data_IF_848357577607
#
_entry.id   IF_848357577607
#
_cell.length_a   1.000
_cell.length_b   1.000
_cell.length_c   1.000
_cell.angle_alpha   90.00
_cell.angle_beta   90.00
_cell.angle_gamma   90.00
#
_symmetry.space_group_name_H-M   'P 1'
#
loop_
_entity.id
_entity.type
_entity.pdbx_description
1 polymer ?
#
# COMPACT_ATOMS: atom_id res chain seq x y z
N UNK A 1 29.47 -22.70 95.35
CA UNK A 1 28.90 -22.10 94.52
C UNK A 1 28.96 -21.81 93.05
N UNK A 2 29.05 -22.54 92.03
CA UNK A 2 29.70 -22.45 90.62
C UNK A 2 29.28 -21.32 89.91
N UNK A 3 29.48 -20.37 89.11
CA UNK A 3 29.08 -19.67 88.01
C UNK A 3 28.88 -20.31 86.80
N UNK A 4 26.78 -21.08 86.38
CA UNK A 4 27.06 -21.37 85.27
C UNK A 4 27.16 -20.50 84.18
N UNK A 5 27.82 -20.72 83.26
CA UNK A 5 28.05 -19.87 81.67
C UNK A 5 26.62 -19.95 80.73
N UNK A 6 25.99 -19.18 80.43
CA UNK A 6 25.22 -18.69 79.49
C UNK A 6 26.08 -18.44 78.22
N UNK A 7 25.95 -19.72 76.98
CA UNK A 7 26.11 -19.17 75.18
C UNK A 7 25.15 -19.02 74.49
N UNK A 8 24.93 -17.70 74.38
CA UNK A 8 23.88 -17.24 73.36
C UNK A 8 24.55 -17.25 71.86
N UNK A 9 24.10 -18.00 71.30
CA UNK A 9 24.63 -17.86 69.65
C UNK A 9 23.55 -17.20 68.80
N UNK A 10 24.17 -16.12 68.55
CA UNK A 10 23.96 -15.60 67.42
C UNK A 10 23.81 -15.73 65.75
N UNK A 11 22.73 -16.30 65.33
CA UNK A 11 22.75 -16.53 63.77
C UNK A 11 22.53 -15.44 63.03
N UNK A 12 23.55 -14.77 62.26
CA UNK A 12 23.53 -13.82 60.64
C UNK A 12 23.12 -14.37 60.08
N UNK A 13 21.64 -14.17 59.45
CA UNK A 13 21.13 -14.10 58.39
C UNK A 13 21.84 -13.85 57.12
N UNK A 14 22.19 -13.93 56.67
CA UNK A 14 22.96 -13.58 55.36
C UNK A 14 21.83 -13.83 54.48
N UNK A 15 21.41 -11.94 53.97
CA UNK A 15 20.07 -12.26 52.77
C UNK A 15 20.90 -12.19 51.99
N UNK A 16 20.78 -13.15 51.01
CA UNK A 16 21.31 -12.97 49.45
C UNK A 16 20.87 -11.61 48.64
N UNK A 17 21.44 -10.69 48.08
CA UNK A 17 21.00 -9.68 47.44
C UNK A 17 20.73 -9.90 45.95
N UNK A 18 19.22 -10.88 45.77
CA UNK A 18 19.21 -10.59 44.54
C UNK A 18 19.65 -9.54 44.05
N UNK A 19 20.31 -9.50 42.55
CA UNK A 19 20.12 -8.11 41.88
C UNK A 19 19.07 -8.16 40.83
N UNK A 20 17.85 -7.56 41.32
CA UNK A 20 16.81 -7.46 40.39
C UNK A 20 17.92 -6.84 38.83
N UNK A 21 17.52 -7.90 37.78
CA UNK A 21 17.51 -7.11 36.46
C UNK A 21 16.31 -6.23 36.05
N UNK A 22 16.73 -4.90 36.67
CA UNK A 22 15.81 -4.32 35.69
C UNK A 22 15.89 -4.48 34.48
N UNK A 23 14.63 -5.48 34.06
CA UNK A 23 14.68 -5.55 32.69
C UNK A 23 13.48 -4.55 32.28
N UNK A 24 14.29 -3.35 31.43
CA UNK A 24 13.31 -2.75 31.22
C UNK A 24 12.40 -3.00 30.17
N UNK A 25 11.28 -2.26 30.54
CA UNK A 25 9.80 -2.99 30.46
C UNK A 25 10.16 -1.94 29.21
N UNK A 26 9.78 -2.68 27.96
CA UNK A 26 9.73 -1.65 26.23
C UNK A 26 8.52 -0.76 26.82
N UNK A 27 9.41 0.44 26.30
CA UNK A 27 8.05 1.24 26.78
C UNK A 27 7.45 1.46 25.56
N UNK A 28 6.18 1.60 25.63
CA UNK A 28 5.15 1.11 25.10
C UNK A 28 5.09 2.18 23.70
N UNK A 29 5.65 1.99 22.97
CA UNK A 29 5.54 2.35 21.46
C UNK A 29 4.60 1.89 20.72
N UNK A 30 3.45 2.17 20.25
CA UNK A 30 2.50 1.71 19.09
C UNK A 30 3.11 2.17 17.80
N UNK A 31 2.33 1.07 17.28
CA UNK A 31 2.91 0.90 14.97
C UNK A 31 1.38 0.61 14.52
N UNK A 32 1.40 1.56 14.18
CA UNK A 32 0.97 1.67 12.74
C UNK A 32 0.68 1.52 11.61
N UNK A 33 0.49 0.25 10.80
CA UNK A 33 0.91 0.31 9.23
C UNK A 33 -0.67 0.33 8.35
N UNK A 34 -0.82 1.30 7.54
CA UNK A 34 -1.78 1.08 6.11
C UNK A 34 -0.73 1.39 4.96
N UNK A 35 -2.01 0.89 4.04
CA UNK A 35 -0.96 0.63 3.10
C UNK A 35 -2.53 0.25 1.56
N UNK A 36 -2.18 -0.05 0.44
CA UNK A 36 -3.17 -0.04 -0.51
C UNK A 36 -2.40 -1.40 -1.78
N UNK A 37 -2.88 -2.48 -2.12
CA UNK A 37 -2.27 -3.10 -3.16
C UNK A 37 -3.66 -2.73 -4.41
N UNK A 38 -3.05 -2.61 -5.39
CA UNK A 38 -3.61 -2.22 -7.10
C UNK A 38 -3.44 -3.37 -7.57
N UNK A 39 -4.16 -4.08 -8.20
CA UNK A 39 -4.23 -5.05 -9.58
C UNK A 39 -5.19 -4.62 -10.27
N UNK A 40 -5.22 -5.35 -11.49
CA UNK A 40 -6.15 -5.58 -12.54
C UNK A 40 -6.50 -7.12 -12.65
N UNK A 41 -7.67 -7.12 -12.76
CA UNK A 41 -8.52 -8.23 -13.36
C UNK A 41 -8.84 -8.33 -14.46
N UNK A 42 -8.66 -9.50 -15.18
CA UNK A 42 -9.13 -9.97 -16.47
C UNK A 42 -10.47 -10.56 -16.39
N UNK A 43 -10.93 -10.48 -17.76
CA UNK A 43 -12.65 -10.97 -18.06
C UNK A 43 -12.87 -12.67 -16.87
N UNK A 44 -11.89 -13.31 -16.98
CA UNK A 44 -11.84 -14.66 -16.46
C UNK A 44 -11.73 -14.11 -14.56
N UNK A 45 -11.85 -13.14 -14.12
CA UNK A 45 -10.88 -12.70 -12.64
C UNK A 45 -9.97 -13.05 -12.39
N UNK A 46 -9.11 -13.78 -13.02
CA UNK A 46 -7.49 -13.82 -12.83
C UNK A 46 -6.78 -12.23 -13.02
N UNK A 47 -5.78 -12.06 -12.28
CA UNK A 47 -4.94 -11.02 -11.97
C UNK A 47 -4.48 -10.99 -13.23
N UNK A 48 -3.73 -9.82 -13.61
CA UNK A 48 -3.19 -9.54 -15.00
C UNK A 48 -1.80 -8.95 -15.15
N UNK A 49 -0.55 -10.03 -15.82
CA UNK A 49 0.31 -8.95 -15.78
C UNK A 49 0.88 -7.48 -16.12
N UNK A 50 1.01 -6.02 -15.86
CA UNK A 50 0.69 -4.78 -16.02
C UNK A 50 2.30 -4.24 -15.57
N UNK A 51 2.57 -2.94 -16.40
CA UNK A 51 3.35 -2.03 -15.80
C UNK A 51 3.39 -1.40 -14.75
N UNK A 52 3.05 -1.94 -13.32
CA UNK A 52 3.06 -0.66 -12.24
C UNK A 52 3.54 0.38 -12.05
N UNK A 53 5.09 0.61 -12.41
CA UNK A 53 5.57 1.81 -12.33
C UNK A 53 5.68 2.56 -13.50
N UNK A 54 5.07 2.61 -14.49
CA UNK A 54 5.05 3.05 -15.54
C UNK A 54 3.94 4.67 -15.48
N UNK A 55 3.62 4.55 -14.31
CA UNK A 55 2.78 6.08 -13.75
C UNK A 55 3.18 7.39 -13.78
N UNK A 56 2.69 8.44 -13.59
CA UNK A 56 3.43 9.78 -13.90
C UNK A 56 4.62 9.84 -12.29
N UNK A 57 5.65 10.68 -11.93
CA UNK A 57 6.21 10.73 -11.46
C UNK A 57 5.16 11.52 -10.06
N UNK A 58 4.62 11.24 -9.64
CA UNK A 58 4.04 11.69 -8.11
C UNK A 58 4.74 12.00 -7.04
N UNK A 59 6.34 11.08 -6.57
CA UNK A 59 6.54 11.68 -5.38
C UNK A 59 7.39 12.93 -5.31
N UNK A 60 7.32 13.22 -3.84
CA UNK A 60 8.57 14.06 -3.89
C UNK A 60 10.06 13.52 -4.14
N UNK A 61 11.13 14.53 -4.54
CA UNK A 61 12.22 14.33 -4.82
C UNK A 61 13.31 13.95 -3.72
N UNK A 62 12.71 14.30 -2.63
CA UNK A 62 13.51 13.30 -1.32
C UNK A 62 13.77 11.93 -1.06
N UNK A 63 12.36 11.38 -1.86
CA UNK A 63 11.64 10.18 -1.81
C UNK A 63 13.24 9.22 -2.39
N UNK A 64 13.63 8.06 -1.76
CA UNK A 64 14.84 7.29 -2.62
C UNK A 64 14.06 6.79 -3.76
N UNK A 65 14.64 6.22 -4.51
CA UNK A 65 14.49 5.32 -5.45
C UNK A 65 15.39 4.08 -5.64
N UNK A 66 14.83 2.66 -5.94
CA UNK A 66 15.38 1.76 -5.86
C UNK A 66 16.49 2.00 -7.55
N UNK A 67 16.13 2.70 -8.07
CA UNK A 67 17.19 2.85 -9.56
C UNK A 67 17.79 4.19 -9.32
N UNK A 68 17.76 4.76 -8.33
CA UNK A 68 18.01 6.20 -7.60
C UNK A 68 17.28 7.15 -8.62
N UNK A 69 17.34 8.33 -8.23
CA UNK A 69 16.53 9.81 -8.29
C UNK A 69 16.51 9.85 -10.35
N UNK A 70 17.61 9.79 -10.89
CA UNK A 70 17.60 9.72 -11.97
C UNK A 70 16.68 8.85 -13.09
N UNK A 71 16.32 7.31 -12.22
CA UNK A 71 15.14 7.10 -12.51
C UNK A 71 15.22 6.22 -13.93
N UNK A 72 15.93 4.82 -13.88
CA UNK A 72 15.90 4.35 -15.79
C UNK A 72 14.40 4.37 -16.06
N UNK A 73 14.24 5.04 -16.65
CA UNK A 73 12.94 4.90 -17.72
C UNK A 73 12.91 3.39 -18.10
N UNK A 74 13.57 2.57 -18.94
CA UNK A 74 13.84 1.29 -19.18
C UNK A 74 13.51 0.04 -18.07
N UNK A 75 13.84 0.70 -16.45
CA UNK A 75 13.58 -0.37 -15.42
C UNK A 75 12.02 -0.01 -15.61
N UNK A 76 11.60 0.92 -15.15
CA UNK A 76 9.76 0.86 -14.71
C UNK A 76 8.68 0.55 -15.98
N UNK A 77 9.85 0.86 -17.31
CA UNK A 77 9.02 0.10 -18.16
C UNK A 77 9.08 -1.77 -18.75
N UNK A 78 9.54 -2.06 -17.96
CA UNK A 78 10.20 -3.26 -18.24
C UNK A 78 9.94 -4.13 -16.82
N UNK A 79 9.56 -3.89 -15.72
CA UNK A 79 8.84 -4.10 -14.37
C UNK A 79 7.68 -4.57 -14.39
N UNK A 80 7.15 -5.49 -14.83
CA UNK A 80 5.88 -6.06 -14.85
C UNK A 80 5.68 -6.70 -14.02
N UNK A 81 4.51 -6.82 -12.87
CA UNK A 81 4.36 -7.90 -11.81
C UNK A 81 2.21 -7.71 -11.54
N UNK A 82 1.85 -8.76 -10.79
CA UNK A 82 0.84 -8.62 -10.83
C UNK A 82 0.29 -7.31 -9.95
N UNK A 83 0.87 -6.98 -8.79
CA UNK A 83 0.40 -6.21 -7.35
C UNK A 83 1.33 -4.81 -7.74
N UNK A 84 0.86 -3.37 -7.58
CA UNK A 84 1.52 -2.63 -7.51
C UNK A 84 1.15 -2.43 -5.80
N UNK A 85 2.17 -1.93 -4.82
CA UNK A 85 2.10 -1.90 -3.63
C UNK A 85 2.46 -0.15 -3.73
N UNK A 86 1.38 0.58 -3.19
CA UNK A 86 1.14 1.76 -3.51
C UNK A 86 1.70 2.95 -2.74
N UNK A 87 0.92 3.02 -1.22
CA UNK A 87 2.07 3.89 -0.40
C UNK A 87 1.67 2.97 1.37
N UNK A 88 2.53 2.05 1.55
CA UNK A 88 2.42 1.22 3.17
C UNK A 88 3.45 2.77 3.36
N UNK A 89 3.00 3.18 4.69
CA UNK A 89 2.96 4.29 5.55
C UNK A 89 3.16 3.08 6.78
N UNK A 90 4.04 3.52 7.97
CA UNK A 90 4.29 3.33 9.25
C UNK A 90 3.93 4.14 9.97
N UNK A 91 3.33 4.29 11.06
CA UNK A 91 3.06 5.77 12.22
C UNK A 91 3.72 4.71 13.34
N UNK A 92 4.30 5.86 14.24
CA UNK A 92 4.89 5.32 15.72
C UNK A 92 3.88 6.38 16.85
N UNK A 93 3.53 5.88 18.27
CA UNK A 93 2.82 6.68 18.64
C UNK A 93 3.55 6.76 20.07
N UNK A 94 3.89 7.43 20.80
CA UNK A 94 4.74 7.37 22.13
C UNK A 94 4.55 8.28 22.86
N UNK A 95 4.84 8.35 24.49
CA UNK A 95 4.78 9.65 25.23
C UNK A 95 5.84 9.73 25.45
N UNK A 96 7.05 9.06 25.30
CA UNK A 96 8.34 9.45 25.66
C UNK A 96 9.19 8.99 24.00
N UNK A 97 10.46 9.69 24.25
CA UNK A 97 11.65 9.56 23.08
C UNK A 97 11.65 8.02 23.45
N UNK A 98 11.70 7.29 22.13
CA UNK A 98 12.38 5.61 21.94
C UNK A 98 13.03 5.37 20.93
N UNK A 99 14.19 4.82 20.89
CA UNK A 99 15.05 4.53 19.59
C UNK A 99 14.64 3.23 18.90
N UNK A 100 14.54 2.80 18.13
CA UNK A 100 14.21 1.34 17.14
C UNK A 100 14.45 1.03 16.04
N UNK A 101 14.15 -0.48 15.92
CA UNK A 101 14.98 -0.85 14.43
C UNK A 101 13.76 -1.25 13.68
N UNK A 102 13.41 -1.32 12.31
CA UNK A 102 12.51 -1.47 11.66
C UNK A 102 12.66 -2.86 10.54
N UNK A 103 12.09 -3.51 10.21
CA UNK A 103 12.81 -4.26 9.02
C UNK A 103 10.75 -4.92 8.13
N UNK A 104 11.12 -4.53 6.88
CA UNK A 104 9.72 -4.86 6.31
C UNK A 104 9.87 -6.34 5.14
N UNK A 105 9.76 -7.00 5.49
CA UNK A 105 9.82 -8.09 4.30
C UNK A 105 8.99 -8.04 2.78
N UNK A 106 9.37 -8.43 1.61
CA UNK A 106 8.67 -8.54 0.68
C UNK A 106 8.98 -9.59 0.05
N UNK A 107 8.44 -11.10 -0.11
CA UNK A 107 9.24 -11.71 0.20
C UNK A 107 9.20 -12.33 -1.59
N UNK A 108 7.78 -12.06 -2.08
CA UNK A 108 7.14 -12.23 -3.34
C UNK A 108 6.89 -10.55 -3.90
N UNK A 109 8.06 -9.81 -3.70
CA UNK A 109 7.99 -8.17 -4.49
C UNK A 109 9.93 -7.57 -4.12
N UNK A 110 9.52 -6.54 -4.52
CA UNK A 110 10.85 -5.68 -4.80
C UNK A 110 10.11 -4.43 -3.92
N UNK A 111 10.99 -3.80 -3.03
CA UNK A 111 10.74 -2.28 -2.67
C UNK A 111 11.56 -1.34 -3.54
N UNK A 112 10.41 -0.23 -4.20
CA UNK A 112 11.27 0.20 -5.36
C UNK A 112 11.05 1.62 -4.94
N UNK A 113 10.41 2.50 -3.80
CA UNK A 113 10.67 3.44 -3.15
C UNK A 113 10.88 4.06 -1.97
N UNK A 114 11.61 4.69 -1.19
CA UNK A 114 11.15 4.81 0.11
C UNK A 114 11.38 6.02 0.75
N UNK A 115 11.70 6.50 2.19
CA UNK A 115 11.82 7.54 2.74
C UNK A 115 11.47 7.13 4.60
N UNK A 116 12.49 7.65 5.44
CA UNK A 116 13.40 8.17 5.22
C UNK A 116 14.19 6.94 5.01
N UNK A 117 15.55 7.67 4.81
CA UNK A 117 17.02 6.87 3.83
C UNK A 117 16.94 5.67 5.10
N UNK A 118 17.05 4.44 4.56
CA UNK A 118 17.13 2.95 4.85
C UNK A 118 18.72 2.52 5.08
N UNK A 119 19.02 1.63 5.96
CA UNK A 119 20.47 1.34 5.83
C UNK A 119 20.54 0.63 5.17
N UNK A 120 19.60 -0.68 4.64
CA UNK A 120 19.43 -1.75 3.70
C UNK A 120 18.33 -1.82 2.97
N UNK A 121 18.66 -2.30 1.13
CA UNK A 121 17.63 -2.44 1.03
C UNK A 121 18.29 -3.87 -0.27
N UNK A 122 16.85 -4.71 -0.16
CA UNK A 122 17.36 -5.88 -1.19
C UNK A 122 15.87 -6.30 -1.94
N UNK A 123 16.43 -6.12 -3.14
CA UNK A 123 17.84 -6.36 -3.76
C UNK A 123 18.73 -4.97 -3.81
N UNK A 124 19.55 -4.94 -3.81
CA UNK A 124 20.58 -3.77 -3.72
C UNK A 124 20.98 -3.26 -5.01
N UNK A 125 19.97 -1.75 -5.65
CA UNK A 125 19.98 -1.08 -6.92
C UNK A 125 20.44 -1.98 -8.21
N UNK A 126 18.97 -2.82 -8.49
CA UNK A 126 19.31 -4.08 -9.67
C UNK A 126 19.43 -2.96 -10.83
N UNK A 127 20.60 -3.44 -12.20
CA UNK A 127 20.68 -2.77 -13.17
C UNK A 127 19.08 -3.05 -14.55
N UNK A 128 19.04 -4.06 -13.99
CA UNK A 128 17.65 -4.72 -15.19
C UNK A 128 16.31 -5.58 -14.04
N UNK A 129 15.38 -4.97 -14.60
CA UNK A 129 13.94 -5.15 -14.07
C UNK A 129 13.85 -6.13 -14.87
N UNK A 130 12.92 -7.30 -13.76
CA UNK A 130 12.41 -8.14 -13.69
C UNK A 130 10.97 -8.28 -14.53
N UNK A 131 10.72 -9.01 -15.39
CA UNK A 131 9.76 -9.16 -16.00
C UNK A 131 8.19 -9.90 -15.22
N UNK A 132 8.52 -10.26 -14.81
CA UNK A 132 7.85 -11.04 -13.37
C UNK A 132 8.98 -12.12 -12.48
N UNK A 133 8.15 -12.33 -11.40
CA UNK A 133 8.45 -13.18 -10.37
C UNK A 133 9.64 -12.43 -9.30
N UNK A 134 9.28 -11.20 -9.17
CA UNK A 134 9.84 -10.51 -7.57
C UNK A 134 10.18 -11.42 -6.54
N UNK A 135 11.13 -11.41 -6.15
CA UNK A 135 11.16 -12.54 -5.22
C UNK A 135 12.37 -11.70 -4.02
N UNK A 136 12.57 -12.19 -2.80
CA UNK A 136 13.39 -11.66 -1.73
C UNK A 136 13.14 -10.58 -1.60
N UNK A 137 12.35 -9.53 -1.63
CA UNK A 137 12.43 -7.94 -1.26
C UNK A 137 12.71 -8.12 0.32
N UNK A 138 13.47 -6.86 0.55
CA UNK A 138 13.36 -6.51 1.98
C UNK A 138 13.99 -5.11 2.06
N UNK A 139 13.34 -4.17 3.12
CA UNK A 139 14.37 -3.14 3.32
C UNK A 139 14.01 -2.65 4.66
N UNK A 140 15.27 -2.00 5.50
CA UNK A 140 15.40 -2.05 6.68
C UNK A 140 15.92 -0.41 7.67
N UNK A 141 15.45 -0.18 8.56
CA UNK A 141 16.14 0.90 9.55
C UNK A 141 16.68 0.51 10.85
N UNK A 142 17.95 0.72 10.90
CA UNK A 142 18.73 0.02 11.81
C UNK A 142 18.53 1.46 13.67
N UNK A 143 18.11 2.54 13.05
CA UNK A 143 18.34 3.57 13.83
C UNK A 143 17.49 4.56 13.94
N UNK A 144 16.17 3.98 13.90
CA UNK A 144 14.61 5.34 14.30
C UNK A 144 14.42 5.80 15.50
N UNK A 145 14.56 7.28 15.34
CA UNK A 145 13.95 7.93 16.51
C UNK A 145 12.30 8.36 16.33
N UNK A 146 11.75 7.88 17.28
CA UNK A 146 10.86 8.44 17.85
C UNK A 146 10.78 9.40 18.88
N UNK A 147 10.14 10.91 18.53
CA UNK A 147 10.66 11.95 19.11
C UNK A 147 8.94 12.73 19.30
N UNK A 148 8.60 12.58 20.38
CA UNK A 148 6.92 13.08 20.86
C UNK A 148 7.63 13.97 21.22
N UNK A 149 6.38 15.22 20.86
CA UNK A 149 6.54 16.58 21.02
C UNK A 149 7.29 17.32 20.44
N UNK A 150 8.22 17.26 19.61
CA UNK A 150 8.94 17.81 18.61
C UNK A 150 8.17 18.25 17.59
N UNK A 151 8.74 19.57 17.07
CA UNK A 151 8.09 20.36 15.75
C UNK A 151 9.36 20.21 14.78
N UNK A 152 10.00 19.49 13.90
CA UNK A 152 11.14 19.71 13.20
C UNK A 152 10.50 20.08 11.69
N UNK A 153 11.44 20.90 11.18
CA UNK A 153 11.11 21.09 9.73
C UNK A 153 11.12 19.50 8.89
N UNK A 154 10.21 19.91 8.27
CA UNK A 154 9.91 17.84 7.50
C UNK A 154 10.11 18.40 5.92
N UNK A 155 10.41 17.51 5.20
CA UNK A 155 11.02 18.08 3.87
C UNK A 155 9.90 18.24 2.99
N UNK A 156 9.82 19.25 2.27
CA UNK A 156 9.19 19.70 0.96
C UNK A 156 9.24 19.13 -0.54
N UNK A 157 8.36 19.64 -1.33
CA UNK A 157 8.68 19.42 -2.67
C UNK A 157 7.97 20.68 -3.46
N UNK A 158 8.46 21.08 -4.22
CA UNK A 158 7.49 22.50 -4.92
C UNK A 158 6.63 21.88 -5.55
N UNK A 159 6.27 20.82 -6.20
CA UNK A 159 5.32 20.19 -7.09
C UNK A 159 4.17 19.85 -5.74
N UNK A 160 3.32 19.65 -5.91
CA UNK A 160 2.31 19.04 -5.16
C UNK A 160 2.27 17.61 -5.34
N UNK A 161 1.97 16.80 -4.29
CA UNK A 161 2.02 15.35 -3.91
C UNK A 161 1.31 15.05 -3.06
N UNK A 162 0.71 13.72 -3.42
CA UNK A 162 -0.34 13.21 -2.65
C UNK A 162 0.15 12.67 -1.40
N UNK A 163 2.04 12.28 -1.36
CA UNK A 163 2.83 12.07 -0.13
C UNK A 163 2.08 13.00 1.15
N UNK A 164 1.88 14.13 0.98
CA UNK A 164 1.79 15.04 2.50
C UNK A 164 0.49 14.97 3.01
N UNK A 165 -0.33 14.18 2.30
CA UNK A 165 -1.85 13.78 2.82
C UNK A 165 -1.59 12.91 3.72
N UNK A 166 -0.75 11.54 3.99
CA UNK A 166 -0.28 10.98 4.82
C UNK A 166 0.75 11.14 5.87
N UNK A 167 1.14 13.02 6.24
CA UNK A 167 1.75 13.61 7.31
C UNK A 167 0.39 14.07 8.41
N UNK A 168 -1.12 13.81 7.62
CA UNK A 168 -2.30 14.92 8.70
C UNK A 168 -2.50 13.65 9.54
N UNK A 169 -1.56 13.22 10.66
CA UNK A 169 -2.03 12.34 11.80
C UNK A 169 -1.38 12.69 13.05
N UNK A 170 -1.65 11.72 14.27
CA UNK A 170 -1.01 12.69 15.47
C UNK A 170 0.22 11.51 15.44
N UNK A 171 0.76 10.77 15.03
CA UNK A 171 2.34 10.27 15.32
C UNK A 171 3.24 11.28 15.08
N UNK A 172 4.13 10.15 16.42
CA UNK A 172 5.16 11.02 16.67
C UNK A 172 6.09 11.45 15.33
N UNK A 173 6.96 12.30 15.95
CA UNK A 173 8.06 13.07 14.82
C UNK A 173 9.48 11.85 14.65
N UNK A 174 9.83 11.46 13.51
CA UNK A 174 11.20 10.49 13.55
C UNK A 174 12.18 11.13 12.58
N UNK A 175 13.34 10.79 13.58
CA UNK A 175 14.60 11.42 13.32
C UNK A 175 15.52 9.93 13.08
N UNK A 176 15.94 10.01 11.75
CA UNK A 176 16.41 8.90 10.50
C UNK A 176 18.04 9.47 10.50
N UNK A 177 19.20 8.96 11.01
CA UNK A 177 20.25 10.14 10.64
C UNK A 177 20.09 11.78 11.15
N UNK A 178 20.30 12.70 9.68
CA UNK A 178 19.92 13.36 9.44
C UNK A 178 18.66 13.96 8.99
N UNK A 179 17.70 12.63 8.96
CA UNK A 179 15.89 12.93 7.91
C UNK A 179 15.38 12.90 9.20
N UNK A 180 14.13 13.91 9.15
CA UNK A 180 12.93 13.96 9.85
C UNK A 180 12.06 13.88 8.67
N UNK A 181 11.03 13.13 9.61
CA UNK A 181 9.41 12.64 8.62
C UNK A 181 8.66 12.78 10.41
N UNK A 182 7.34 12.22 9.96
CA UNK A 182 6.10 11.65 10.91
C UNK A 182 5.75 9.86 10.66
N UNK A 183 6.30 9.36 9.35
CA UNK A 183 5.89 8.14 8.96
C UNK A 183 7.58 7.44 8.31
N UNK A 184 7.12 6.20 8.49
CA UNK A 184 8.39 5.70 7.33
C UNK A 184 7.37 5.21 6.13
N UNK A 185 7.63 5.94 4.78
CA UNK A 185 7.20 5.33 3.41
C UNK A 185 8.03 4.30 2.51
N UNK A 186 7.12 3.58 2.65
CA UNK A 186 7.63 2.56 1.65
C UNK A 186 6.59 2.31 0.41
N UNK A 187 7.19 2.02 -0.92
CA UNK A 187 6.46 1.27 -1.83
C UNK A 187 7.02 0.47 -2.86
N UNK A 188 6.23 -0.61 -3.54
CA UNK A 188 6.94 -1.72 -4.03
C UNK A 188 6.18 -2.46 -5.09
N UNK A 189 6.72 -3.35 -6.25
CA UNK A 189 5.78 -4.26 -6.83
C UNK A 189 6.12 -5.91 -6.56
N UNK A 190 4.83 -6.74 -6.53
CA UNK A 190 4.93 -8.24 -6.73
C UNK A 190 3.98 -8.43 -7.34
N UNK A 191 4.34 -10.53 -7.02
CA UNK A 191 3.57 -11.19 -8.17
C UNK A 191 3.13 -12.01 -6.83
N UNK A 192 2.81 -12.01 -5.96
CA UNK A 192 1.82 -12.34 -5.47
C UNK A 192 0.77 -12.79 -5.08
N UNK A 193 -0.41 -13.61 -4.65
CA UNK A 193 -1.38 -14.20 -5.25
C UNK A 193 -2.44 -12.83 -4.65
N UNK A 194 -3.53 -12.49 -5.44
CA UNK A 194 -4.18 -11.69 -4.96
C UNK A 194 -5.68 -12.68 -4.99
N UNK A 195 -6.13 -12.35 -3.57
CA UNK A 195 -7.24 -13.25 -3.42
C UNK A 195 -8.64 -13.66 -4.04
N UNK A 196 -9.14 -12.22 -4.34
CA UNK A 196 -10.48 -12.41 -5.09
C UNK A 196 -10.23 -12.00 -6.70
N UNK A 197 -11.17 -12.69 -7.26
CA UNK A 197 -11.52 -13.00 -8.28
C UNK A 197 -13.05 -12.32 -9.44
N UNK A 198 -12.93 -11.17 -8.87
CA UNK A 198 -14.53 -10.60 -9.78
C UNK A 198 -14.36 -10.84 -11.44
N UNK A 199 -15.70 -11.59 -11.60
CA UNK A 199 -15.89 -11.48 -13.23
C UNK A 199 -17.33 -10.91 -13.22
N UNK A 200 -17.30 -10.09 -14.38
CA UNK A 200 -18.90 -9.31 -14.93
C UNK A 200 -19.33 -9.75 -15.18
N UNK A 201 -21.00 -10.31 -15.31
CA UNK A 201 -21.53 -10.99 -15.43
C UNK A 201 -22.45 -9.96 -16.72
N UNK A 202 -23.08 -10.70 -17.88
CA UNK A 202 -24.33 -10.34 -18.89
C UNK A 202 -24.82 -9.46 -18.18
N UNK A 203 -25.61 -9.70 -17.11
CA UNK A 203 -26.99 -8.75 -16.65
C UNK A 203 -26.26 -8.13 -15.69
N UNK A 204 -25.34 -7.62 -15.31
CA UNK A 204 -24.77 -6.46 -15.23
C UNK A 204 -24.90 -6.56 -13.55
N UNK A 205 -23.96 -7.83 -13.04
CA UNK A 205 -23.28 -7.77 -12.13
C UNK A 205 -22.04 -7.98 -12.10
N UNK A 206 -21.16 -8.26 -10.62
CA UNK A 206 -19.76 -8.78 -10.31
C UNK A 206 -20.12 -10.40 -9.66
N UNK A 207 -19.58 -11.34 -9.96
CA UNK A 207 -19.76 -12.53 -9.29
C UNK A 207 -18.10 -12.21 -8.00
N UNK A 208 -17.91 -12.65 -7.19
CA UNK A 208 -16.37 -12.32 -7.06
C UNK A 208 -16.26 -13.74 -5.93
N UNK A 209 -15.35 -14.15 -6.76
CA UNK A 209 -14.29 -15.59 -5.73
C UNK A 209 -13.83 -15.62 -4.85
N UNK A 210 -13.97 -15.64 -3.65
CA UNK A 210 -12.53 -15.49 -2.97
C UNK A 210 -11.85 -16.80 -2.53
N UNK A 211 -10.52 -16.53 -3.60
CA UNK A 211 -9.56 -17.77 -3.53
C UNK A 211 -8.53 -18.23 -2.18
N UNK A 212 -8.37 -16.86 -1.52
CA UNK A 212 -7.84 -16.92 -0.31
C UNK A 212 -8.18 -18.00 0.66
N UNK A 213 -7.52 -18.01 1.86
CA UNK A 213 -8.00 -18.85 3.41
C UNK A 213 -8.67 -18.08 4.34
N UNK A 214 -8.61 -17.22 4.23
CA UNK A 214 -9.13 -16.05 5.34
C UNK A 214 -10.15 -15.28 4.56
N UNK A 215 -11.28 -15.01 5.36
CA UNK A 215 -12.69 -14.22 5.22
C UNK A 215 -12.26 -12.82 4.63
N UNK A 216 -12.92 -12.21 3.73
CA UNK A 216 -12.39 -10.94 3.59
C UNK A 216 -13.88 -9.91 4.02
N UNK A 217 -13.49 -9.20 5.04
CA UNK A 217 -14.02 -8.11 6.10
C UNK A 217 -15.29 -7.44 5.07
N UNK A 218 -14.72 -6.86 4.25
CA UNK A 218 -15.26 -6.00 3.52
C UNK A 218 -14.90 -5.50 2.27
N UNK A 219 -16.26 -5.30 0.99
CA UNK A 219 -15.78 -5.46 0.03
C UNK A 219 -16.88 -4.31 -0.67
N UNK A 220 -16.30 -3.18 -1.04
CA UNK A 220 -17.06 -2.31 -1.91
C UNK A 220 -16.95 -1.80 -3.62
N UNK A 221 -17.97 -2.83 -4.16
CA UNK A 221 -18.03 -2.49 -5.88
C UNK A 221 -17.99 -0.84 -5.60
N UNK A 222 -17.36 -0.26 -6.60
CA UNK A 222 -17.19 1.27 -6.80
C UNK A 222 -17.19 1.28 -8.24
N UNK A 223 -18.04 2.37 -8.99
CA UNK A 223 -18.21 2.92 -10.24
C UNK A 223 -18.26 4.23 -10.34
N UNK A 224 -17.66 4.77 -10.93
CA UNK A 224 -17.79 6.72 -11.84
C UNK A 224 -17.96 6.49 -13.37
N UNK A 225 -18.96 7.39 -13.82
CA UNK A 225 -18.81 7.14 -15.06
C UNK A 225 -19.56 8.49 -15.55
N UNK A 226 -18.47 9.37 -16.11
CA UNK A 226 -18.63 10.76 -16.37
C UNK A 226 -18.95 11.55 -15.21
N UNK A 227 -17.99 11.21 -14.23
CA UNK A 227 -18.79 11.96 -12.88
C UNK A 227 -19.76 11.54 -12.00
N UNK A 228 -20.62 10.48 -12.48
CA UNK A 228 -21.57 10.03 -11.83
C UNK A 228 -21.41 8.67 -11.17
N UNK A 229 -21.38 8.86 -9.78
CA UNK A 229 -21.00 7.75 -9.28
C UNK A 229 -21.44 6.72 -8.37
N UNK A 230 -21.23 5.75 -8.23
CA UNK A 230 -22.53 5.00 -7.63
C UNK A 230 -21.10 3.68 -6.70
N UNK A 231 -21.85 2.91 -5.25
CA UNK A 231 -21.27 2.02 -4.73
C UNK A 231 -21.88 0.93 -4.34
N UNK A 232 -21.74 -0.52 -4.17
CA UNK A 232 -22.22 -1.26 -3.34
C UNK A 232 -21.38 -2.34 -2.56
N UNK A 233 -22.13 -2.46 -0.87
CA UNK A 233 -20.98 -2.99 0.03
C UNK A 233 -21.41 -4.46 0.28
N UNK A 234 -20.35 -5.46 0.55
CA UNK A 234 -20.71 -6.91 1.00
C UNK A 234 -19.68 -7.05 2.20
N UNK A 235 -19.98 -7.39 3.05
CA UNK A 235 -19.06 -7.88 4.30
C UNK A 235 -19.24 -9.66 4.50
N UNK A 236 -17.91 -9.88 4.94
CA UNK A 236 -18.12 -12.11 5.23
C UNK A 236 -17.96 -12.50 4.40
N UNK A 237 -17.29 -12.54 3.37
CA UNK A 237 -16.92 -13.52 2.17
C UNK A 237 -16.21 -14.27 2.37
N UNK A 238 -16.45 -15.36 2.62
CA UNK A 238 -15.22 -16.74 2.79
C UNK A 238 -14.60 -17.34 1.83
N UNK A 239 -15.60 -18.39 1.30
CA UNK A 239 -15.50 -19.01 0.39
C UNK A 239 -16.53 -19.01 -0.82
N UNK A 240 -18.02 -19.10 -0.47
CA UNK A 240 -18.54 -18.70 -1.64
C UNK A 240 -18.63 -17.47 -2.17
N UNK A 241 -19.13 -18.08 -3.76
CA UNK A 241 -19.42 -16.55 -4.70
C UNK A 241 -20.21 -15.73 -4.23
N UNK A 242 -19.51 -14.40 -3.75
CA UNK A 242 -20.15 -12.86 -3.74
C UNK A 242 -20.77 -12.61 -4.97
N UNK A 243 -22.66 -12.38 -4.90
CA UNK A 243 -22.67 -11.38 -6.35
C UNK A 243 -22.98 -9.28 -5.76
N UNK A 244 -22.39 -9.20 -6.70
CA UNK A 244 -22.77 -7.83 -6.68
C UNK A 244 -23.73 -6.96 -7.24
N UNK A 245 -24.89 -6.10 -8.09
CA UNK A 245 -24.92 -5.41 -8.87
C UNK A 245 -24.35 -4.37 -8.92
N UNK A 246 -24.44 -4.52 -10.59
CA UNK A 246 -23.52 -2.94 -10.44
C UNK A 246 -24.10 -1.51 -9.93
N UNK A 247 -23.50 -0.99 -9.17
CA UNK A 247 -24.04 0.33 -8.48
C UNK A 247 -25.01 0.96 -9.26
N UNK A 248 -26.20 1.57 -8.90
CA UNK A 248 -26.75 2.92 -9.60
C UNK A 248 -25.88 4.13 -9.19
N UNK A 249 -25.94 4.73 -10.21
CA UNK A 249 -24.98 5.70 -10.29
C UNK A 249 -25.40 7.61 -9.44
N UNK A 250 -26.18 7.26 -8.56
CA UNK A 250 -26.87 8.02 -7.61
C UNK A 250 -26.11 9.03 -6.64
N UNK A 251 -24.80 7.97 -6.09
CA UNK A 251 -24.07 8.67 -4.83
C UNK A 251 -23.31 9.59 -4.97
N UNK A 252 -22.65 10.41 -4.08
CA UNK A 252 -21.64 11.06 -4.58
C UNK A 252 -20.05 10.34 -3.85
N UNK A 253 -19.17 11.45 -4.18
CA UNK A 253 -17.73 10.52 -3.75
C UNK A 253 -17.77 10.91 -2.38
N UNK A 254 -18.11 11.90 -1.57
CA UNK A 254 -18.26 12.25 -0.50
C UNK A 254 -18.56 10.93 1.10
N UNK A 255 -19.95 10.94 -0.30
CA UNK A 255 -20.65 9.83 0.75
C UNK A 255 -19.91 8.33 0.97
N UNK A 256 -19.08 7.89 -0.15
CA UNK A 256 -18.29 7.15 -0.50
C UNK A 256 -17.20 7.27 0.91
N UNK A 257 -16.73 8.11 0.63
CA UNK A 257 -15.06 8.93 1.36
C UNK A 257 -15.60 8.51 2.63
N UNK A 258 -16.72 9.10 3.63
CA UNK A 258 -17.07 8.97 4.64
C UNK A 258 -17.67 7.29 4.91
N UNK A 259 -18.08 6.62 4.45
CA UNK A 259 -18.59 4.70 4.26
C UNK A 259 -17.45 4.59 4.81
N UNK A 260 -16.13 4.75 3.48
CA UNK A 260 -15.14 4.22 3.14
C UNK A 260 -14.30 4.58 4.78
N UNK A 261 -13.94 5.96 5.25
CA UNK A 261 -12.94 6.23 6.65
C UNK A 261 -14.16 5.83 8.34
N UNK A 262 -15.02 5.21 8.40
CA UNK A 262 -15.70 4.98 9.23
C UNK A 262 -15.64 3.41 9.24
N UNK A 263 -15.51 2.27 8.29
CA UNK A 263 -14.91 1.03 7.82
C UNK A 263 -13.44 1.28 8.58
N UNK A 264 -12.70 2.42 7.95
CA UNK A 264 -11.23 2.14 8.22
C UNK A 264 -10.83 2.02 9.80
N UNK A 265 -11.60 3.17 10.66
CA UNK A 265 -11.67 3.10 11.96
C UNK A 265 -11.89 2.21 12.61
N UNK A 266 -13.07 1.04 12.01
CA UNK A 266 -13.84 0.16 12.53
C UNK A 266 -12.84 -1.32 12.32
N UNK A 267 -11.52 -1.24 11.91
CA UNK A 267 -10.86 -2.26 11.54
C UNK A 267 -9.38 -1.76 12.35
N UNK A 268 -9.39 -0.40 12.41
CA UNK A 268 -8.01 -0.45 13.67
C UNK A 268 -7.37 0.83 13.18
N UNK A 269 -7.78 1.84 12.06
CA UNK A 269 -6.96 3.15 12.34
C UNK A 269 -7.59 3.84 13.00
N UNK A 270 -6.77 4.94 13.33
CA UNK A 270 -7.31 6.07 13.75
C UNK A 270 -7.98 6.96 12.99
N UNK A 271 -8.94 8.05 13.30
CA UNK A 271 -9.46 8.30 12.64
C UNK A 271 -8.11 9.69 11.24
N UNK A 272 -7.52 10.14 11.66
CA UNK A 272 -6.59 11.25 11.19
C UNK A 272 -5.88 9.86 10.21
N UNK A 273 -5.33 8.39 10.56
CA UNK A 273 -4.96 7.48 9.66
C UNK A 273 -5.95 7.02 8.39
N UNK A 274 -6.99 7.21 8.76
CA UNK A 274 -8.43 6.75 7.74
C UNK A 274 -8.82 7.96 6.64
N UNK A 275 -8.51 9.24 7.34
CA UNK A 275 -8.84 10.68 6.73
C UNK A 275 -7.73 10.85 5.79
N UNK A 276 -6.76 10.29 6.38
CA UNK A 276 -5.15 10.91 5.37
C UNK A 276 -4.88 10.18 4.39
N UNK A 277 -5.31 8.74 4.62
CA UNK A 277 -5.01 7.48 3.49
C UNK A 277 -6.09 7.37 2.15
N UNK A 278 -7.23 7.88 2.60
CA UNK A 278 -8.36 8.71 1.49
C UNK A 278 -7.59 9.97 0.84
N UNK A 279 -7.15 10.56 1.49
CA UNK A 279 -7.03 12.27 1.22
C UNK A 279 -5.45 11.62 0.45
N UNK A 280 -4.94 10.70 0.83
CA UNK A 280 -3.80 10.54 -0.43
C UNK A 280 -4.07 9.87 -1.56
N UNK A 281 -5.02 9.09 -1.71
CA UNK A 281 -5.89 8.40 -2.62
C UNK A 281 -6.68 9.38 -3.36
N UNK A 282 -7.25 10.70 -2.96
CA UNK A 282 -8.29 10.74 -3.67
C UNK A 282 -8.52 11.21 -5.34
N UNK A 283 -7.42 11.69 -5.49
CA UNK A 283 -6.93 11.62 -6.89
C UNK A 283 -7.25 10.36 -8.05
N UNK A 284 -7.36 9.71 -7.34
CA UNK A 284 -6.65 8.14 -8.18
C UNK A 284 -7.48 6.78 -7.98
N UNK A 285 -8.28 6.82 -6.49
CA UNK A 285 -9.44 5.64 -5.95
C UNK A 285 -10.70 6.23 -6.91
N UNK A 286 -11.20 7.38 -7.01
CA UNK A 286 -12.58 8.13 -7.64
C UNK A 286 -12.79 8.28 -8.48
N UNK A 287 -11.48 8.08 -9.67
CA UNK A 287 -11.38 8.46 -11.04
C UNK A 287 -12.38 7.50 -11.93
N UNK A 288 -12.56 7.96 -13.01
CA UNK A 288 -13.47 7.28 -13.89
C UNK A 288 -13.21 5.73 -13.93
N UNK A 289 -14.62 4.78 -14.29
CA UNK A 289 -13.98 3.46 -14.05
C UNK A 289 -14.70 2.68 -13.08
N UNK A 290 -14.68 1.19 -13.04
CA UNK A 290 -15.12 0.37 -12.14
C UNK A 290 -14.03 -0.14 -11.41
N UNK A 291 -14.40 -0.67 -10.03
CA UNK A 291 -13.15 -1.10 -9.32
C UNK A 291 -13.56 -1.71 -8.29
N UNK A 292 -13.19 -2.97 -7.57
CA UNK A 292 -13.62 -4.04 -6.08
C UNK A 292 -12.46 -3.29 -5.45
N UNK A 293 -13.10 -2.27 -4.57
CA UNK A 293 -12.09 -2.36 -2.78
C UNK A 293 -12.21 -3.24 -1.69
N UNK A 294 -11.47 -3.91 -1.50
CA UNK A 294 -11.65 -4.60 -0.03
C UNK A 294 -10.77 -4.43 1.09
N UNK A 295 -10.91 -4.84 2.20
CA UNK A 295 -9.83 -4.54 3.40
C UNK A 295 -9.02 -6.14 3.55
N UNK A 296 -7.84 -5.95 2.88
CA UNK A 296 -7.09 -7.10 2.89
C UNK A 296 -7.01 -7.88 4.19
N UNK A 297 -6.75 -9.18 4.32
CA UNK A 297 -6.93 -9.99 5.63
C UNK A 297 -5.77 -10.00 6.65
N UNK A 298 -5.75 -9.11 7.78
CA UNK A 298 -4.86 -9.03 8.48
C UNK A 298 -3.14 -10.10 8.11
N UNK A 299 -3.92 -11.26 8.24
CA UNK A 299 -2.95 -13.01 8.00
C UNK A 299 -2.10 -12.92 6.69
N UNK A 300 -2.74 -12.19 5.92
CA UNK A 300 -2.42 -12.11 3.93
C UNK A 300 -1.34 -11.32 4.48
N UNK A 301 -1.72 -9.73 4.87
CA UNK A 301 -0.73 -8.60 5.08
C UNK A 301 0.34 -9.43 5.66
N UNK A 302 0.36 -9.96 7.09
CA UNK A 302 1.70 -10.58 7.69
C UNK A 302 2.25 -11.83 6.76
N UNK A 303 2.04 -12.50 6.27
CA UNK A 303 2.39 -13.32 5.11
C UNK A 303 2.85 -12.44 3.83
N UNK A 304 2.65 -11.66 3.36
CA UNK A 304 2.92 -10.57 2.16
C UNK A 304 4.05 -9.22 2.61
N UNK A 305 3.83 -9.12 3.34
CA UNK A 305 4.86 -8.47 4.03
C UNK A 305 5.22 -8.27 5.74
N UNK A 306 5.88 -9.51 6.05
CA UNK A 306 6.53 -9.36 7.41
C UNK A 306 7.00 -8.04 7.61
N UNK A 307 6.52 -7.93 8.84
CA UNK A 307 6.81 -6.46 10.20
C UNK A 307 7.72 -6.96 11.12
N UNK A 308 9.10 -6.63 11.52
CA UNK A 308 9.37 -6.70 12.29
C UNK A 308 10.05 -5.61 13.47
N UNK A 309 9.81 -5.33 14.41
CA UNK A 309 10.27 -4.39 14.65
C UNK A 309 10.65 -4.00 16.72
N UNK A 310 11.99 -3.91 16.44
CA UNK A 310 12.80 -3.87 17.93
C UNK A 310 13.05 -2.62 18.37
N UNK A 311 12.80 -2.47 19.54
CA UNK A 311 11.63 -3.76 20.55
C UNK A 311 10.76 -3.60 20.16
N UNK A 312 9.70 -5.10 21.00
CA UNK A 312 8.75 -5.61 20.09
C UNK A 312 7.86 -4.33 20.30
N UNK A 313 6.84 -3.66 19.52
CA UNK A 313 6.07 -2.73 19.97
C UNK A 313 4.66 -3.25 21.19
N UNK A 314 4.17 -1.95 22.19
CA UNK A 314 3.14 -2.51 22.74
C UNK A 314 1.48 -3.44 22.16
N UNK A 315 1.81 -2.60 20.95
CA UNK A 315 0.39 -2.84 19.96
C UNK A 315 1.13 -2.61 18.23
N UNK A 316 0.67 -3.63 17.40
CA UNK A 316 1.02 -3.32 16.12
C UNK A 316 -0.68 -3.23 15.38
N UNK A 317 -1.11 -2.06 14.78
CA UNK A 317 -2.37 -2.63 13.40
C UNK A 317 -1.49 -2.02 12.46
N UNK A 318 -2.70 -3.05 11.75
CA UNK A 318 -2.02 -2.63 9.82
C UNK A 318 -3.46 -3.28 9.42
N UNK A 319 -3.81 -2.14 8.23
CA UNK A 319 -4.95 -2.16 7.59
C UNK A 319 -4.13 -2.00 6.38
N UNK A 320 -4.80 -2.68 5.81
CA UNK A 320 -4.41 -2.60 3.87
C UNK A 320 -5.84 -2.49 2.74
N UNK A 321 -5.77 -2.30 2.11
CA UNK A 321 -6.95 -1.52 1.05
C UNK A 321 -6.61 -2.49 -0.15
N UNK A 322 -7.04 -3.16 -0.61
CA UNK A 322 -6.91 -4.20 -1.92
C UNK A 322 -8.00 -3.12 -2.79
N UNK A 323 -6.98 -2.59 -4.08
CA UNK A 323 -7.70 -2.72 -4.85
C UNK A 323 -7.92 -3.00 -6.62
N UNK A 324 -8.54 -3.70 -7.21
CA UNK A 324 -8.95 -4.11 -8.41
C UNK A 324 -9.66 -3.54 -9.46
N UNK A 325 -9.18 -2.94 -10.63
CA UNK A 325 -9.42 -2.34 -11.68
C UNK A 325 -10.19 -3.95 -12.31
N UNK A 326 -11.10 -3.01 -13.23
CA UNK A 326 -12.42 -3.58 -13.47
C UNK A 326 -12.67 -3.08 -15.20
N UNK A 327 -12.60 -3.78 -16.26
CA UNK A 327 -12.50 -3.62 -17.81
C UNK A 327 -14.50 -3.96 -17.63
N UNK A 328 -15.34 -2.89 -17.24
CA UNK A 328 -16.55 -2.63 -16.99
C UNK A 328 -17.27 -2.32 -18.90
N UNK A 329 -18.07 -2.67 -18.76
CA UNK A 329 -18.99 -2.40 -20.56
C UNK A 329 -18.86 -1.03 -20.84
N UNK A 330 -18.83 -0.02 -19.86
CA UNK A 330 -18.45 1.33 -19.83
C UNK A 330 -17.37 1.86 -20.46
N UNK A 331 -16.75 1.22 -19.76
CA UNK A 331 -15.06 1.52 -19.83
C UNK A 331 -14.42 0.73 -21.38
N UNK A 332 -15.38 0.06 -21.95
CA UNK A 332 -14.49 -1.16 -22.90
C UNK A 332 -15.94 -0.06 -24.21
N UNK A 333 -16.77 0.44 -23.83
CA UNK A 333 -17.24 1.38 -24.65
C UNK A 333 -16.65 2.65 -25.12
N UNK A 334 -16.05 3.57 -23.33
CA UNK A 334 -15.45 4.46 -24.10
C UNK A 334 -14.30 4.46 -24.71
N UNK A 335 -13.50 3.04 -24.35
CA UNK A 335 -11.97 2.68 -25.23
C UNK A 335 -12.07 2.62 -26.92
N UNK A 336 -13.38 1.91 -27.03
CA UNK A 336 -13.30 1.90 -28.35
C UNK A 336 -14.07 3.01 -29.20
N UNK A 337 -14.73 3.72 -28.72
CA UNK A 337 -15.16 5.30 -29.23
C UNK A 337 -13.72 5.91 -29.16
N UNK A 338 -13.62 6.23 -28.00
CA UNK A 338 -12.20 7.25 -28.23
C UNK A 338 -10.94 6.69 -29.44
N UNK A 339 -11.09 5.55 -29.58
CA UNK A 339 -10.31 5.00 -30.44
C UNK A 339 -10.34 4.94 -31.54
N UNK A 340 -12.31 5.01 -32.03
CA UNK A 340 -12.65 5.26 -33.19
C UNK A 340 -12.07 6.68 -33.90
N UNK A 341 -12.60 7.72 -32.87
CA UNK A 341 -12.69 8.90 -32.76
C UNK A 341 -11.20 9.28 -33.51
N UNK A 342 -9.83 8.47 -32.80
CA UNK A 342 -8.70 9.25 -32.50
C UNK A 342 -8.14 9.87 -31.65
N UNK A 343 -9.17 9.82 -30.29
CA UNK A 343 -9.00 10.59 -29.52
C UNK A 343 -8.35 10.54 -28.44
N UNK A 344 -6.48 10.73 -28.95
CA UNK A 344 -5.40 10.31 -28.01
C UNK A 344 -5.57 10.58 -26.51
N UNK A 345 -6.34 12.09 -26.49
CA UNK A 345 -6.17 12.78 -24.91
C UNK A 345 -6.91 11.38 -24.28
N UNK A 346 -8.29 11.55 -24.21
CA UNK A 346 -9.21 10.75 -23.63
C UNK A 346 -8.46 8.90 -23.80
N UNK A 347 -7.30 8.56 -24.07
CA UNK A 347 -7.05 7.32 -23.88
C UNK A 347 -5.62 8.05 -23.22
N UNK A 348 -5.07 8.58 -23.44
CA UNK A 348 -3.97 8.99 -22.39
C UNK A 348 -4.51 9.34 -21.16
N UNK A 349 -5.55 10.21 -21.07
CA UNK A 349 -6.28 9.99 -19.59
C UNK A 349 -6.62 8.44 -18.50
N UNK A 350 -6.44 7.59 -19.24
CA UNK A 350 -6.69 5.99 -18.69
C UNK A 350 -5.16 5.78 -18.23
N UNK A 351 -4.21 6.65 -18.43
CA UNK A 351 -3.15 6.37 -18.05
C UNK A 351 -2.58 4.79 -18.13
N UNK A 352 -1.97 4.52 -17.18
CA UNK A 352 -1.02 3.09 -16.97
C UNK A 352 -2.19 2.03 -16.95
N UNK A 353 -3.69 1.59 -16.70
CA UNK A 353 -4.49 1.08 -16.58
C UNK A 353 -4.94 0.69 -18.39
N UNK A 354 -4.55 1.88 -18.99
CA UNK A 354 -5.36 1.76 -20.85
C UNK A 354 -4.53 0.30 -21.43
N UNK A 355 -3.59 0.10 -20.84
CA UNK A 355 -2.31 -0.81 -22.19
C UNK A 355 -3.13 -2.07 -21.20
N UNK A 356 -3.45 -3.03 -20.12
CA UNK A 356 -3.71 -4.06 -20.02
C UNK A 356 -5.36 -4.28 -20.22
N UNK A 357 -6.12 -2.69 -20.41
CA UNK A 357 -7.73 -3.18 -20.92
C UNK A 357 -6.99 -3.42 -22.32
N UNK A 358 -6.81 -2.55 -23.01
CA UNK A 358 -6.97 -2.84 -24.54
C UNK A 358 -5.99 -4.48 -24.73
N UNK A 359 -5.50 -4.82 -24.19
CA UNK A 359 -4.57 -6.20 -24.45
C UNK A 359 -5.90 -7.34 -23.97
N UNK A 360 -6.52 -7.01 -23.23
CA UNK A 360 -7.91 -8.25 -22.59
C UNK A 360 -8.74 -8.11 -23.69
N UNK A 361 -9.40 -6.72 -24.17
CA UNK A 361 -10.19 -6.49 -25.64
C UNK A 361 -9.73 -7.20 -26.78
N UNK A 362 -8.60 -7.08 -26.92
CA UNK A 362 -7.83 -7.56 -28.50
C UNK A 362 -7.54 -9.70 -27.66
N UNK A 363 -7.28 -10.15 -27.03
CA UNK A 363 -7.82 -11.51 -26.38
C UNK A 363 -9.21 -11.75 -26.65
N UNK A 364 -10.21 -11.08 -26.80
CA UNK A 364 -11.66 -11.99 -26.53
C UNK A 364 -12.02 -11.24 -28.70
N UNK A 365 -11.52 -10.51 -28.87
CA UNK A 365 -11.18 -10.05 -30.78
C UNK A 365 -10.09 -10.27 -31.65
N UNK A 366 -10.13 -11.85 -31.39
CA UNK A 366 -8.59 -12.06 -32.50
C UNK A 366 -8.72 -11.50 -33.52
N UNK A 367 -7.98 -11.22 -34.46
CA UNK A 367 -7.42 -10.26 -35.56
C UNK A 367 -8.50 -9.14 -35.90
N UNK A 368 -9.27 -8.74 -34.89
CA UNK A 368 -9.40 -7.05 -35.30
C UNK A 368 -7.92 -6.08 -35.03
N UNK A 369 -7.70 -5.44 -36.25
CA UNK A 369 -6.26 -4.37 -36.16
C UNK A 369 -6.55 -3.43 -34.80
N UNK A 370 -5.12 -3.07 -34.00
CA UNK A 370 -5.58 -2.30 -33.38
C UNK A 370 -5.59 -1.12 -33.88
N UNK A 371 -6.40 0.19 -33.50
CA UNK A 371 -6.71 1.06 -33.82
C UNK A 371 -5.12 2.42 -33.74
N UNK A 372 -5.10 2.93 -34.77
CA UNK A 372 -3.95 3.53 -34.71
C UNK A 372 -3.54 4.38 -33.74
N UNK A 373 -4.82 5.11 -33.22
CA UNK A 373 -4.26 6.67 -32.09
C UNK A 373 -3.29 5.18 -30.64
N UNK A 374 -4.05 3.90 -30.90
CA UNK A 374 -3.90 3.17 -29.67
C UNK A 374 -2.88 2.67 -29.71
N UNK A 375 -2.37 2.07 -30.92
CA UNK A 375 -0.48 1.48 -31.49
C UNK A 375 0.27 2.64 -30.84
N UNK A 376 -0.17 4.30 -31.63
CA UNK A 376 0.87 5.30 -31.77
C UNK A 376 1.33 5.39 -29.90
N UNK A 377 0.34 5.19 -29.18
CA UNK A 377 0.22 5.38 -27.33
C UNK A 377 1.23 4.39 -27.06
N UNK A 378 1.32 3.15 -27.90
CA UNK A 378 1.98 2.12 -26.97
C UNK A 378 3.55 2.35 -27.64
N UNK A 379 3.90 2.64 -28.64
CA UNK A 379 5.01 3.16 -29.26
C UNK A 379 5.73 4.68 -29.18
N UNK A 380 4.75 5.66 -28.56
CA UNK A 380 5.11 6.63 -27.57
C UNK A 380 6.66 6.03 -26.68
N UNK A 381 7.52 6.79 -26.70
CA UNK A 381 8.59 6.75 -25.91
C UNK A 381 7.74 7.41 -24.32
N UNK A 382 7.55 6.68 -23.49
CA UNK A 382 7.03 7.66 -21.88
C UNK A 382 7.94 8.63 -21.61
N UNK A 383 7.39 9.40 -20.92
CA UNK A 383 8.37 10.52 -20.45
C UNK A 383 9.10 10.18 -19.61
N UNK A 384 10.22 10.05 -19.53
CA UNK A 384 11.47 9.98 -18.30
C UNK A 384 10.88 10.62 -16.90
N UNK A 385 10.98 10.02 -15.92
CA UNK A 385 10.32 11.23 -14.78
C UNK A 385 11.30 11.98 -14.90
N UNK A 386 10.75 12.88 -14.56
CA UNK A 386 11.45 14.30 -14.58
C UNK A 386 12.63 14.23 -14.08
N UNK A 387 13.50 14.97 -14.43
CA UNK A 387 14.95 14.76 -13.72
C UNK A 387 14.67 16.00 -12.12
N UNK A 388 15.06 14.93 -11.04
CA UNK A 388 14.41 15.97 -9.89
C UNK A 388 16.24 16.97 -9.71
N UNK A 389 15.80 17.72 -9.99
CA UNK A 389 16.76 19.03 -10.08
C UNK A 389 16.34 19.28 -8.09
N UNK A 390 17.36 18.99 -7.76
CA UNK A 390 17.31 19.76 -6.00
C UNK A 390 17.01 21.56 -6.07
#
# INVERSE_FOLDING_TARGET
MKPMSSFAASLLFVTPLFAAELRLQPQPVVVHEWGTFTSIASENGNPVQWAPLSGTADLPCFVASLVGNSGSATFKDRASGLVRMETPVLYFYSQTPAALSVRVGFPQGWITEWYPKATAVTPAFPRVAPTSGFTGGEIRWDDVRVMPGQNPELPISKNPSHYFAARNTDSAPLQVGKQWEKLIFYRGVGDFAVPLQPVLTKDGRVKITNNGTEAIPLMILFENRAGKVGYRLATGSKTAATELEFPELGSTVDQLRTALASHLVEFGLYRKEADAMIETWRDSWFEEGMRLFYIVPREMVDRVLPLDVQPVPSSTARVFVGRIELLSPAMRETIEAASAAGDTRKLEGLGRFLGPFVMQMERTSPGRERPAAVQALFSKPRPSSGSCVQ
#
